data_IF_029575404016
#
_entry.id   IF_029575404016
#
_cell.length_a   1.000
_cell.length_b   1.000
_cell.length_c   1.000
_cell.angle_alpha   90.00
_cell.angle_beta   90.00
_cell.angle_gamma   90.00
#
_symmetry.space_group_name_H-M   'P 1'
#
loop_
_entity.id
_entity.type
_entity.pdbx_description
1 polymer ?
#
# COMPACT_ATOMS: atom_id res chain seq x y z
N UNK A 1 -13.37 33.14 5.70
CA UNK A 1 -13.94 32.95 6.72
C UNK A 1 -13.07 33.15 7.83
N UNK A 2 -13.23 34.47 8.82
CA UNK A 2 -12.36 34.21 9.75
C UNK A 2 -12.34 33.67 11.29
N UNK A 3 -13.83 33.32 11.26
CA UNK A 3 -14.17 32.46 12.65
C UNK A 3 -15.28 31.62 12.19
N UNK A 4 -15.59 30.48 12.99
CA UNK A 4 -16.31 29.68 12.88
C UNK A 4 -17.49 29.60 13.52
N UNK A 5 -18.70 29.83 12.82
CA UNK A 5 -19.77 30.39 13.48
C UNK A 5 -20.59 28.97 14.69
N UNK A 6 -19.95 28.20 13.90
CA UNK A 6 -20.54 26.64 14.84
C UNK A 6 -20.42 25.54 14.41
N UNK A 7 -19.90 24.73 14.82
CA UNK A 7 -19.37 23.22 14.94
C UNK A 7 -19.95 22.50 15.81
N UNK A 8 -20.40 21.58 14.65
CA UNK A 8 -21.07 20.43 15.02
C UNK A 8 -20.23 19.04 14.89
N UNK A 9 -19.35 18.39 16.06
CA UNK A 9 -18.93 16.70 16.01
C UNK A 9 -19.88 16.22 15.20
N UNK A 10 -18.81 15.35 14.79
CA UNK A 10 -19.30 14.25 14.24
C UNK A 10 -19.63 12.91 15.02
N UNK A 11 -18.82 12.80 16.04
CA UNK A 11 -19.79 11.83 16.91
C UNK A 11 -21.23 12.37 17.69
N UNK A 12 -21.83 13.70 17.35
CA UNK A 12 -22.79 14.06 17.73
C UNK A 12 -23.87 13.76 16.98
N UNK A 13 -23.80 14.01 15.55
CA UNK A 13 -23.67 13.59 14.48
C UNK A 13 -24.53 11.94 14.31
N UNK A 14 -23.66 11.39 14.73
CA UNK A 14 -23.76 9.73 14.48
C UNK A 14 -24.55 9.34 16.25
N UNK A 15 -24.55 9.88 17.07
CA UNK A 15 -25.58 9.73 18.13
C UNK A 15 -26.68 9.60 17.96
N UNK A 16 -27.15 11.07 17.50
CA UNK A 16 -28.26 12.00 17.13
C UNK A 16 -29.18 11.21 15.81
N UNK A 17 -28.18 10.13 15.37
CA UNK A 17 -28.50 9.16 14.11
C UNK A 17 -28.87 9.92 12.92
N UNK A 18 -28.24 10.91 12.74
CA UNK A 18 -28.28 11.69 11.25
C UNK A 18 -26.93 11.01 10.35
N UNK A 19 -25.89 10.30 10.74
CA UNK A 19 -24.98 9.79 10.57
C UNK A 19 -25.07 7.78 10.87
N UNK A 20 -24.79 7.37 10.03
CA UNK A 20 -24.18 5.50 10.42
C UNK A 20 -23.00 5.89 11.30
N UNK A 21 -22.90 4.98 11.66
CA UNK A 21 -21.09 4.65 12.49
C UNK A 21 -20.32 4.01 11.53
N UNK A 22 -19.07 4.88 11.62
CA UNK A 22 -18.01 4.17 10.73
C UNK A 22 -17.71 3.14 11.42
N UNK A 23 -17.30 1.64 10.49
CA UNK A 23 -16.28 0.91 11.01
C UNK A 23 -14.68 0.54 10.76
N UNK A 24 -13.83 0.92 11.18
CA UNK A 24 -12.25 1.20 10.16
C UNK A 24 -11.44 0.25 10.45
N UNK A 25 -11.05 0.14 9.10
CA UNK A 25 -10.24 -1.21 9.16
C UNK A 25 -8.65 -0.31 8.85
N UNK A 26 -7.61 -0.57 9.67
CA UNK A 26 -6.37 0.31 8.95
C UNK A 26 -5.69 -1.08 8.50
N UNK A 27 -4.84 -1.31 6.93
CA UNK A 27 -4.88 -2.50 6.39
C UNK A 27 -3.06 -2.21 6.50
N UNK A 28 -2.34 -2.71 7.34
CA UNK A 28 -0.62 -2.50 7.07
C UNK A 28 -0.18 -2.93 5.78
N UNK A 29 0.25 -2.48 4.99
CA UNK A 29 1.07 -3.48 3.76
C UNK A 29 2.51 -3.06 3.86
N UNK A 30 2.81 -2.98 5.19
CA UNK A 30 4.69 -2.84 5.17
C UNK A 30 5.02 -1.93 4.65
N UNK A 31 4.57 -0.79 4.46
CA UNK A 31 4.68 0.45 3.22
C UNK A 31 4.86 1.74 4.03
N UNK A 32 3.83 1.75 4.97
CA UNK A 32 3.51 2.96 6.42
C UNK A 32 4.85 3.63 6.02
N UNK A 33 6.47 3.58 6.36
CA UNK A 33 7.61 4.32 6.48
C UNK A 33 7.86 4.93 5.44
N UNK A 34 7.67 4.80 4.25
CA UNK A 34 7.62 5.17 3.20
C UNK A 34 6.67 6.51 2.35
N UNK A 35 5.49 5.68 3.07
CA UNK A 35 4.19 6.60 2.88
C UNK A 35 4.34 8.00 3.91
N UNK A 36 5.06 7.70 4.90
CA UNK A 36 5.53 9.00 5.47
C UNK A 36 6.17 9.86 5.60
N UNK A 37 7.23 9.47 4.51
CA UNK A 37 8.12 9.55 3.94
C UNK A 37 8.23 10.79 2.95
N UNK A 38 7.09 10.38 2.13
CA UNK A 38 6.36 11.39 0.64
C UNK A 38 6.49 12.31 0.74
N UNK A 39 7.46 13.39 0.04
CA UNK A 39 7.09 14.86 -0.45
C UNK A 39 6.08 15.66 -0.24
N UNK A 40 5.84 16.66 0.05
CA UNK A 40 4.85 17.70 0.29
C UNK A 40 4.76 18.41 -0.89
N UNK A 41 3.85 18.29 -1.23
CA UNK A 41 3.80 19.67 -2.91
C UNK A 41 2.70 20.74 -2.00
N UNK A 42 3.08 21.94 -1.60
CA UNK A 42 2.03 22.84 -0.56
C UNK A 42 1.07 22.27 0.32
N UNK A 43 0.16 22.03 0.37
CA UNK A 43 -0.63 21.41 1.69
C UNK A 43 -0.75 20.12 1.27
N UNK A 44 -0.62 19.40 -0.08
CA UNK A 44 -0.74 18.05 -0.25
C UNK A 44 0.14 17.15 -0.09
N UNK A 45 0.45 15.85 -0.30
CA UNK A 45 1.33 14.78 -0.55
C UNK A 45 1.94 14.83 -2.06
N UNK A 46 2.76 14.19 -2.29
CA UNK A 46 3.24 14.58 -3.67
C UNK A 46 2.48 13.09 -4.03
N UNK A 47 1.75 13.13 -5.13
CA UNK A 47 0.44 11.88 -5.23
C UNK A 47 0.93 11.01 -6.51
N UNK A 48 2.15 11.64 -7.06
CA UNK A 48 2.86 10.26 -8.40
C UNK A 48 3.99 9.96 -7.31
N UNK A 49 4.76 9.74 -6.14
CA UNK A 49 5.23 9.31 -5.08
C UNK A 49 4.61 8.36 -4.58
N UNK A 50 3.15 8.59 -3.99
CA UNK A 50 2.03 7.97 -3.46
C UNK A 50 1.96 6.79 -4.59
N UNK A 51 1.71 7.05 -5.44
CA UNK A 51 1.36 5.77 -6.86
C UNK A 51 2.72 4.97 -7.06
N UNK A 52 3.62 5.95 -7.13
CA UNK A 52 4.71 5.03 -7.03
C UNK A 52 5.03 3.91 -6.04
N UNK A 53 4.63 4.32 -4.57
CA UNK A 53 4.13 2.82 -3.79
C UNK A 53 3.22 2.11 -3.92
N UNK A 54 2.47 2.70 -3.99
CA UNK A 54 0.85 2.22 -3.76
C UNK A 54 0.02 1.57 -4.78
N UNK A 55 0.75 1.96 -6.27
CA UNK A 55 0.13 1.25 -7.57
C UNK A 55 0.67 0.25 -7.85
N UNK A 56 0.77 -1.21 -7.06
CA UNK A 56 1.48 -2.25 -7.25
C UNK A 56 0.47 -3.31 -7.76
N UNK A 57 0.56 -4.49 -8.35
CA UNK A 57 -0.41 -5.24 -8.47
C UNK A 57 -1.41 -6.36 -7.32
N UNK A 58 0.26 -6.61 -6.59
CA UNK A 58 -0.14 -7.17 -5.49
C UNK A 58 -0.86 -6.42 -4.30
N UNK A 59 -0.63 -4.79 -4.28
CA UNK A 59 -1.08 -4.10 -3.41
C UNK A 59 -3.07 -3.83 -3.86
N UNK A 60 -2.76 -4.04 -5.14
CA UNK A 60 -4.43 -3.52 -5.82
C UNK A 60 -4.73 -5.17 -5.78
N UNK A 61 -4.54 -6.08 -5.67
CA UNK A 61 -5.13 -7.28 -5.93
C UNK A 61 -5.59 -7.84 -4.02
N UNK A 62 -4.56 -7.23 -3.33
CA UNK A 62 -5.41 -6.71 -1.94
C UNK A 62 -6.33 -6.20 -1.33
N UNK A 63 -6.39 -4.67 -1.83
CA UNK A 63 -7.54 -4.30 -2.04
C UNK A 63 -8.75 -4.77 -2.28
N UNK A 64 -8.51 -5.57 -3.39
CA UNK A 64 -10.14 -6.27 -3.53
C UNK A 64 -10.25 -7.82 -2.87
N UNK A 65 -9.27 -8.62 -2.07
CA UNK A 65 -9.46 -9.07 -1.10
C UNK A 65 -10.39 -8.88 0.08
N UNK A 66 -9.45 -7.52 0.79
CA UNK A 66 -9.97 -6.65 1.99
C UNK A 66 -11.44 -6.46 2.01
N UNK A 67 -12.08 -5.95 0.84
CA UNK A 67 -13.09 -5.66 0.27
C UNK A 67 -14.15 -6.58 0.02
N UNK A 68 -13.69 -7.67 -0.47
CA UNK A 68 -14.26 -9.03 -0.33
C UNK A 68 -14.81 -9.35 1.09
N UNK A 69 -13.69 -9.46 1.73
CA UNK A 69 -14.10 -10.03 3.47
C UNK A 69 -14.68 -9.18 4.12
N UNK A 70 -14.86 -8.17 4.22
CA UNK A 70 -14.75 -6.66 5.00
C UNK A 70 -16.23 -6.08 4.33
N UNK A 71 -16.22 -5.98 3.35
CA UNK A 71 -17.65 -4.76 2.66
C UNK A 71 -18.75 -6.09 2.11
N UNK A 72 -18.05 -6.88 1.18
CA UNK A 72 -18.98 -8.15 0.67
C UNK A 72 -19.56 -7.68 -0.97
N UNK A 73 -20.63 -7.27 -0.78
CA UNK A 73 -21.74 -6.84 -2.20
C UNK A 73 -22.35 -4.85 -1.41
N UNK A 74 -21.04 -4.10 -0.68
CA UNK A 74 -21.31 -2.67 -0.66
C UNK A 74 -21.35 -2.37 -1.47
N UNK A 75 -21.90 -0.82 -1.95
CA UNK A 75 -21.80 -0.13 -2.83
C UNK A 75 -20.61 1.33 -1.88
N UNK A 76 -19.72 0.88 -3.10
CA UNK A 76 -17.80 1.50 -2.86
C UNK A 76 -17.43 2.47 -3.47
N UNK A 77 -17.06 3.55 -2.64
CA UNK A 77 -16.18 4.60 -3.46
C UNK A 77 -14.85 4.24 -3.15
N UNK A 78 -13.80 4.39 -3.86
CA UNK A 78 -12.65 4.42 -3.99
C UNK A 78 -11.86 5.37 -4.41
N UNK A 79 -10.75 5.97 -2.66
CA UNK A 79 -9.80 7.49 -3.24
C UNK A 79 -8.77 6.93 -3.81
N UNK A 80 -8.31 7.55 -4.80
CA UNK A 80 -6.80 6.92 -5.31
C UNK A 80 -5.93 8.27 -5.66
N UNK A 81 -4.70 7.86 -5.71
CA UNK A 81 -3.86 8.48 -5.92
C UNK A 81 -3.77 9.57 -7.42
N UNK A 82 -3.37 9.09 -8.31
CA UNK A 82 -3.77 9.04 -9.52
C UNK A 82 -4.44 8.44 -10.36
N UNK A 83 -4.78 8.81 -11.63
CA UNK A 83 -5.77 8.32 -12.79
C UNK A 83 -5.13 7.06 -13.06
N UNK A 84 -3.91 6.75 -12.83
CA UNK A 84 -3.32 5.60 -13.64
C UNK A 84 -3.36 4.51 -12.46
N UNK A 85 -3.53 4.92 -11.30
CA UNK A 85 -3.59 4.09 -10.09
C UNK A 85 -4.99 3.88 -9.99
N UNK A 86 -6.12 4.87 -9.90
CA UNK A 86 -7.47 4.36 -10.32
C UNK A 86 -7.68 3.36 -11.50
N UNK A 87 -7.35 3.53 -11.98
CA UNK A 87 -7.48 2.62 -13.85
C UNK A 87 -7.07 1.15 -13.16
N UNK A 88 -6.01 1.23 -12.75
CA UNK A 88 -5.27 -0.13 -11.67
C UNK A 88 -6.50 -0.65 -11.36
N UNK A 89 -6.75 -0.29 -9.95
CA UNK A 89 -7.77 -0.46 -8.96
C UNK A 89 -8.64 -0.67 -9.68
N UNK A 90 -9.58 0.20 -10.18
CA UNK A 90 -10.93 -0.47 -11.32
C UNK A 90 -10.30 -2.15 -11.75
N UNK A 91 -9.61 -2.39 -12.73
CA UNK A 91 -9.56 -3.16 -13.37
C UNK A 91 -9.33 -4.68 -12.66
N UNK A 92 -8.46 -4.48 -11.34
CA UNK A 92 -8.43 -5.17 -10.39
C UNK A 92 -9.84 -5.61 -9.81
N UNK A 93 -10.54 -5.15 -9.68
CA UNK A 93 -11.98 -5.41 -9.08
C UNK A 93 -12.67 -5.59 -10.43
N UNK A 94 -12.78 -5.52 -11.64
CA UNK A 94 -13.45 -6.10 -12.75
C UNK A 94 -12.51 -7.43 -12.92
N UNK A 95 -11.51 -7.57 -12.76
CA UNK A 95 -10.74 -9.16 -13.07
C UNK A 95 -11.54 -9.94 -11.92
N UNK A 96 -11.54 -9.38 -11.01
CA UNK A 96 -12.37 -10.34 -9.41
C UNK A 96 -13.35 -10.59 -10.01
N UNK A 97 -14.38 -10.36 -11.12
CA UNK A 97 -15.70 -10.34 -11.40
C UNK A 97 -16.64 -9.47 -10.37
N UNK A 98 -16.38 -8.49 -10.13
CA UNK A 98 -17.34 -7.02 -9.21
C UNK A 98 -17.27 -6.03 -10.62
N UNK A 99 -18.39 -5.26 -10.20
CA UNK A 99 -18.91 -4.44 -11.41
C UNK A 99 -18.81 -2.76 -10.89
N UNK A 100 -17.13 -2.40 -11.53
CA UNK A 100 -16.45 -1.47 -10.80
C UNK A 100 -16.72 -0.66 -12.12
N UNK A 101 -16.16 0.90 -11.89
CA UNK A 101 -15.37 1.24 -13.18
C UNK A 101 -14.73 2.88 -12.31
N UNK A 102 -14.32 3.82 -12.72
CA UNK A 102 -13.86 4.67 -12.68
C UNK A 102 -13.87 6.57 -13.01
N UNK A 103 -13.96 7.11 -12.18
CA UNK A 103 -14.16 8.87 -12.42
C UNK A 103 -12.90 9.59 -12.44
N UNK A 104 -12.86 10.39 -13.26
CA UNK A 104 -11.52 11.57 -13.10
C UNK A 104 -12.20 12.73 -13.47
N UNK A 105 -11.54 13.95 -13.03
CA UNK A 105 -11.40 15.16 -13.70
C UNK A 105 -12.01 15.49 -15.07
N UNK A 106 -11.36 14.84 -15.92
CA UNK A 106 -11.55 14.69 -17.44
C UNK A 106 -12.93 13.59 -18.06
N UNK A 107 -13.93 12.95 -16.69
CA UNK A 107 -14.96 12.33 -17.11
C UNK A 107 -15.91 13.29 -17.94
N UNK A 108 -16.49 13.62 -18.84
CA UNK A 108 -17.73 14.08 -18.87
C UNK A 108 -18.70 14.00 -18.05
N UNK A 109 -19.91 15.47 -17.86
CA UNK A 109 -20.75 15.39 -16.92
C UNK A 109 -21.73 14.75 -17.48
N UNK A 110 -22.20 13.81 -18.43
CA UNK A 110 -23.07 12.88 -18.35
C UNK A 110 -23.26 11.45 -17.97
N UNK A 111 -21.20 11.23 -18.73
CA UNK A 111 -21.04 9.98 -18.14
C UNK A 111 -20.62 9.78 -16.81
N UNK A 112 -20.62 10.84 -16.23
CA UNK A 112 -20.05 10.77 -14.43
C UNK A 112 -21.99 11.25 -13.88
N UNK A 113 -22.63 11.89 -14.60
CA UNK A 113 -24.04 11.29 -13.74
C UNK A 113 -24.24 9.89 -14.43
N UNK A 114 -24.41 9.45 -15.49
CA UNK A 114 -24.75 8.00 -15.22
C UNK A 114 -23.99 7.03 -14.52
N UNK A 115 -22.27 6.92 -14.10
CA UNK A 115 -21.59 6.11 -13.66
C UNK A 115 -22.46 6.24 -11.81
N UNK A 116 -22.69 7.71 -11.28
CA UNK A 116 -23.35 7.68 -10.14
C UNK A 116 -24.92 7.46 -10.04
N UNK A 117 -25.15 7.68 -10.94
CA UNK A 117 -27.03 6.99 -11.21
C UNK A 117 -26.61 5.57 -11.27
N UNK A 118 -25.88 4.76 -11.60
CA UNK A 118 -25.60 3.11 -11.80
C UNK A 118 -25.14 2.59 -10.21
N UNK A 119 -24.34 3.84 -9.55
CA UNK A 119 -23.57 3.04 -8.41
C UNK A 119 -24.48 3.30 -7.46
N UNK A 120 -26.16 4.55 -7.30
CA UNK A 120 -26.90 4.56 -6.56
C UNK A 120 -27.66 3.51 -6.91
N UNK A 121 -28.55 3.42 -7.91
CA UNK A 121 -29.68 2.63 -8.10
C UNK A 121 -29.34 1.47 -9.09
N UNK A 122 -27.84 1.21 -9.66
CA UNK A 122 -28.34 0.25 -10.72
C UNK A 122 -27.27 -0.70 -10.22
N UNK A 123 -26.67 -1.29 -10.66
CA UNK A 123 -25.56 -2.45 -10.64
C UNK A 123 -24.31 -2.69 -10.37
N UNK A 124 -23.79 -1.20 -10.63
CA UNK A 124 -22.25 -0.23 -10.10
C UNK A 124 -21.93 -1.07 -8.45
N UNK A 125 -20.90 -1.90 -8.54
CA UNK A 125 -20.47 -1.95 -6.91
C UNK A 125 -19.58 -0.89 -6.25
N UNK A 126 -18.01 -0.78 -6.91
CA UNK A 126 -17.47 0.10 -6.78
C UNK A 126 -17.16 0.92 -8.00
N UNK A 127 -17.43 2.29 -7.19
CA UNK A 127 -16.49 3.44 -8.00
C UNK A 127 -15.45 4.00 -7.91
N UNK A 128 -14.36 4.12 -8.23
CA UNK A 128 -13.10 4.37 -7.90
C UNK A 128 -12.72 5.79 -8.49
N UNK A 129 -12.43 7.06 -7.69
CA UNK A 129 -12.05 8.16 -8.26
C UNK A 129 -10.80 8.79 -7.92
N UNK A 130 -10.21 9.65 -8.30
CA UNK A 130 -8.99 10.27 -8.06
C UNK A 130 -9.97 11.86 -7.79
N UNK A 131 -9.80 12.46 -6.38
CA UNK A 131 -10.14 13.81 -5.94
C UNK A 131 -11.94 14.02 -6.18
N UNK A 132 -12.39 13.74 -7.36
CA UNK A 132 -13.71 14.27 -8.25
C UNK A 132 -14.90 14.52 -7.28
N UNK A 133 -14.75 12.90 -6.00
CA UNK A 133 -16.22 12.44 -5.24
C UNK A 133 -15.69 13.16 -3.63
N UNK A 134 -14.67 13.57 -3.80
CA UNK A 134 -14.66 14.46 -2.79
C UNK A 134 -15.77 15.69 -1.66
N UNK A 135 -15.86 16.52 -2.96
CA UNK A 135 -17.29 17.73 -2.84
C UNK A 135 -18.38 17.10 -3.74
N UNK A 136 -19.52 17.52 -3.68
CA UNK A 136 -20.67 17.99 -4.78
C UNK A 136 -21.05 16.29 -4.92
N UNK A 137 -21.09 15.04 -4.43
CA UNK A 137 -21.27 14.31 -4.96
C UNK A 137 -22.10 13.84 -3.54
N UNK A 138 -23.44 12.70 -3.89
CA UNK A 138 -24.72 12.11 -2.63
C UNK A 138 -24.70 11.19 -3.54
N UNK A 139 -24.71 9.60 -2.51
CA UNK A 139 -25.34 8.68 -3.53
C UNK A 139 -25.06 7.91 -1.40
N UNK A 140 -26.17 7.66 -0.84
CA UNK A 140 -26.74 7.26 0.51
C UNK A 140 -26.21 6.59 0.01
N UNK A 141 -26.96 5.31 -0.63
CA UNK A 141 -26.55 4.00 -0.54
C UNK A 141 -24.71 3.42 -0.32
N UNK A 142 -23.99 4.07 -0.73
CA UNK A 142 -22.41 3.88 -0.34
C UNK A 142 -22.39 3.58 0.95
N UNK A 143 -22.12 2.76 1.65
CA UNK A 143 -21.77 2.21 2.57
C UNK A 143 -20.26 1.15 2.59
N UNK A 144 -19.25 1.98 2.20
CA UNK A 144 -18.00 1.21 2.09
C UNK A 144 -16.78 2.33 1.22
N UNK A 145 -16.19 3.08 2.38
CA UNK A 145 -14.85 3.42 1.70
C UNK A 145 -13.79 3.54 1.92
N UNK A 146 -12.90 3.48 0.79
CA UNK A 146 -11.84 2.73 0.66
C UNK A 146 -10.52 4.16 0.31
N UNK A 147 -9.50 4.52 1.63
CA UNK A 147 -8.62 4.93 0.88
C UNK A 147 -7.15 4.47 0.66
N UNK A 148 -7.02 4.44 -0.55
CA UNK A 148 -5.71 4.00 -1.11
C UNK A 148 -4.72 4.86 -1.13
N UNK A 149 -5.01 5.87 -0.81
CA UNK A 149 -3.78 7.30 -0.74
C UNK A 149 -3.79 7.46 0.80
N UNK A 150 -2.61 8.49 1.76
CA UNK A 150 -3.07 9.35 2.71
C UNK A 150 -3.29 10.66 2.40
N UNK A 151 -3.80 11.01 3.58
CA UNK A 151 -4.85 12.30 3.60
C UNK A 151 -3.60 13.35 4.37
N UNK A 152 -3.56 14.62 3.59
CA UNK A 152 -2.22 15.28 4.31
C UNK A 152 -3.60 16.18 5.58
N UNK A 153 -4.69 16.20 5.44
CA UNK A 153 -5.17 16.61 6.51
C UNK A 153 -6.70 16.23 6.87
N UNK A 154 -6.77 16.44 8.03
CA UNK A 154 -7.73 15.36 8.52
C UNK A 154 -9.44 16.11 8.08
N UNK A 155 -9.37 17.00 7.57
CA UNK A 155 -10.70 17.70 7.07
C UNK A 155 -10.83 17.24 5.78
N UNK A 156 -9.96 16.54 5.05
CA UNK A 156 -9.68 15.63 3.41
C UNK A 156 -10.21 14.05 3.77
N UNK A 157 -10.04 13.84 4.85
CA UNK A 157 -10.54 12.21 5.12
C UNK A 157 -11.59 12.33 5.55
N UNK A 158 -12.05 13.10 6.68
CA UNK A 158 -13.06 13.22 7.16
C UNK A 158 -14.68 13.68 5.98
N UNK A 159 -13.99 14.59 5.01
CA UNK A 159 -15.16 14.53 3.74
C UNK A 159 -14.98 13.31 2.99
N UNK A 160 -14.07 13.05 2.73
CA UNK A 160 -14.13 11.22 1.94
C UNK A 160 -14.76 10.45 2.70
N UNK A 161 -14.58 9.79 4.07
CA UNK A 161 -15.28 9.11 4.52
C UNK A 161 -16.79 9.26 5.18
N UNK A 162 -16.95 10.63 4.83
CA UNK A 162 -18.41 10.95 5.47
C UNK A 162 -19.46 10.84 4.28
N UNK A 163 -18.81 10.60 2.62
CA UNK A 163 -19.33 10.36 1.70
C UNK A 163 -20.14 8.74 1.88
N UNK A 164 -19.56 7.96 2.70
CA UNK A 164 -20.47 6.94 3.41
C UNK A 164 -20.95 6.68 4.44
N UNK A 165 -20.92 8.29 5.22
CA UNK A 165 -21.37 7.91 6.58
C UNK A 165 -23.32 8.27 6.21
N UNK A 166 -23.69 8.64 5.41
CA UNK A 166 -24.95 9.28 5.43
C UNK A 166 -26.35 8.23 5.29
N UNK A 167 -27.03 8.27 6.32
CA UNK A 167 -28.18 7.19 6.37
C UNK A 167 -29.03 7.56 5.39
N UNK A 168 -29.90 6.42 4.92
CA UNK A 168 -30.66 5.96 3.83
C UNK A 168 -32.12 6.79 4.34
N UNK A 169 -33.00 7.54 3.21
CA UNK A 169 -34.39 7.66 3.18
C UNK A 169 -34.94 6.58 3.35
N UNK A 170 -35.68 5.64 3.96
CA UNK A 170 -36.60 4.53 3.99
C UNK A 170 -37.69 4.49 3.20
N UNK A 171 -38.34 5.99 2.30
CA UNK A 171 -38.69 6.13 1.21
C UNK A 171 -38.15 5.86 0.07
N UNK A 172 -37.04 6.44 -0.26
CA UNK A 172 -36.32 6.34 -1.21
C UNK A 172 -35.48 5.06 -1.64
N UNK A 173 -35.20 4.18 -0.71
CA UNK A 173 -34.49 3.46 -0.52
C UNK A 173 -34.76 2.07 0.53
N UNK A 174 -36.25 1.69 -0.36
CA UNK A 174 -37.05 0.79 0.39
C UNK A 174 -36.97 -0.70 0.52
N UNK A 175 -35.64 -0.94 -0.03
CA UNK A 175 -34.97 -2.73 -0.08
C UNK A 175 -33.86 -2.56 0.39
N UNK A 176 -33.26 -1.36 0.79
CA UNK A 176 -31.29 -0.92 1.29
C UNK A 176 -31.32 -0.83 2.61
N UNK A 177 -30.80 -2.17 3.18
CA UNK A 177 -30.27 -1.32 5.10
C UNK A 177 -28.87 -1.19 5.18
N UNK A 178 -28.60 -0.15 5.82
CA UNK A 178 -27.45 0.18 6.06
C UNK A 178 -27.33 0.83 7.67
N UNK A 179 -26.63 0.20 8.59
CA UNK A 179 -26.79 0.55 9.53
C UNK A 179 -25.40 0.77 10.35
N UNK A 180 -23.99 0.68 9.22
CA UNK A 180 -22.90 1.41 9.76
C UNK A 180 -22.41 1.47 7.89
N UNK A 181 -21.21 2.25 8.20
CA UNK A 181 -20.07 2.29 6.92
C UNK A 181 -18.64 1.44 7.62
N UNK A 182 -18.24 1.09 6.55
CA UNK A 182 -17.14 0.21 5.90
C UNK A 182 -16.00 1.20 5.78
N UNK A 183 -14.85 1.56 6.73
CA UNK A 183 -13.57 2.71 6.03
C UNK A 183 -12.80 1.35 6.38
N UNK A 184 -12.09 1.26 4.88
CA UNK A 184 -10.63 0.11 4.59
C UNK A 184 -9.92 1.56 4.15
N UNK A 185 -8.57 1.98 5.70
CA UNK A 185 -7.83 2.60 5.03
C UNK A 185 -6.27 2.02 4.71
N UNK A 186 -5.96 2.27 3.63
CA UNK A 186 -4.62 1.78 3.06
C UNK A 186 -3.24 2.67 3.13
N UNK A 187 -3.89 4.17 3.27
CA UNK A 187 -3.11 5.61 3.16
C UNK A 187 -2.65 5.54 4.64
N UNK A 188 -2.77 4.51 5.28
CA UNK A 188 -2.57 5.38 6.94
C UNK A 188 -3.08 6.51 7.50
N UNK A 189 -4.45 6.95 6.87
CA UNK A 189 -4.90 8.28 7.15
C UNK A 189 -5.59 8.20 8.33
N UNK A 190 -6.26 7.47 8.58
CA UNK A 190 -6.66 7.12 10.35
C UNK A 190 -5.31 6.94 11.40
N UNK A 191 -4.54 6.47 11.22
CA UNK A 191 -3.16 6.62 12.19
C UNK A 191 -2.66 7.87 12.46
N UNK A 192 -2.27 8.49 10.99
CA UNK A 192 -1.87 9.74 11.23
C UNK A 192 -3.06 10.96 11.58
N UNK A 193 -3.83 10.78 11.57
CA UNK A 193 -5.09 11.71 12.19
C UNK A 193 -6.49 11.81 13.07
N UNK A 194 -6.12 10.47 13.54
CA UNK A 194 -6.65 9.59 14.42
C UNK A 194 -7.94 9.15 13.83
N UNK A 195 -9.16 8.79 14.72
CA UNK A 195 -10.64 8.51 14.57
C UNK A 195 -11.10 9.70 14.04
N UNK A 196 -12.38 9.41 13.38
CA UNK A 196 -13.28 10.14 12.81
C UNK A 196 -14.23 11.03 13.76
N UNK A 197 -14.09 10.38 15.44
CA UNK A 197 -15.48 10.93 16.47
C UNK A 197 -14.29 11.78 17.11
N UNK A 198 -13.16 11.77 17.02
CA UNK A 198 -12.21 12.98 17.91
C UNK A 198 -12.35 14.38 17.43
N UNK A 199 -12.79 15.56 18.01
CA UNK A 199 -12.95 16.71 17.78
C UNK A 199 -11.97 16.99 17.07
N UNK A 200 -12.52 17.99 16.03
CA UNK A 200 -11.95 18.44 14.37
C UNK A 200 -11.94 19.99 14.84
N UNK A 201 -10.84 20.68 15.04
CA UNK A 201 -11.68 22.12 15.61
C UNK A 201 -11.15 22.36 13.94
N UNK A 202 -12.48 23.18 13.11
CA UNK A 202 -12.49 23.58 12.01
C UNK A 202 -12.21 25.29 12.03
N UNK A 203 -11.82 25.58 13.30
CA UNK A 203 -11.95 26.84 13.65
C UNK A 203 -9.71 27.12 12.92
N UNK A 204 -9.79 27.46 12.00
CA UNK A 204 -8.31 27.47 10.90
C UNK A 204 -7.38 28.26 11.59
N UNK A 205 -7.72 28.66 13.09
CA UNK A 205 -6.62 29.17 14.09
C UNK A 205 -5.46 28.19 13.97
N UNK A 206 -4.56 28.18 13.06
CA UNK A 206 -3.11 27.96 13.26
C UNK A 206 -2.86 28.43 14.22
N UNK A 207 -2.92 28.49 15.12
CA UNK A 207 -2.19 28.98 16.90
C UNK A 207 -1.34 29.43 16.32
N UNK A 208 -1.69 30.63 16.11
CA UNK A 208 -0.83 32.15 15.87
C UNK A 208 -0.47 32.41 17.32
N UNK A 209 0.62 32.91 17.90
CA UNK A 209 0.99 33.73 18.53
C UNK A 209 0.44 33.77 20.04
N UNK A 210 0.47 33.36 21.26
CA UNK A 210 0.15 32.98 22.36
C UNK A 210 -0.09 32.50 23.10
N UNK A 211 -0.19 30.66 22.92
CA UNK A 211 -0.39 30.00 23.71
C UNK A 211 0.74 28.75 23.80
N UNK A 212 1.45 28.72 24.87
CA UNK A 212 2.74 27.63 24.71
C UNK A 212 2.79 26.83 24.15
N UNK A 213 3.39 26.31 23.45
CA UNK A 213 3.62 25.03 22.67
C UNK A 213 3.38 23.67 24.07
N UNK A 214 2.68 22.90 23.71
CA UNK A 214 2.87 21.82 24.81
C UNK A 214 3.87 21.25 24.73
N UNK A 215 4.64 21.67 25.68
CA UNK A 215 6.19 20.63 26.07
C UNK A 215 6.09 19.26 26.97
N UNK A 216 7.35 18.74 26.55
CA UNK A 216 7.48 17.50 27.51
C UNK A 216 9.09 17.53 28.33
N UNK A 217 8.97 16.80 28.80
CA UNK A 217 10.53 16.87 29.59
C UNK A 217 11.13 15.78 29.44
N UNK A 218 12.41 15.55 29.07
CA UNK A 218 13.40 14.80 28.39
C UNK A 218 13.46 13.82 29.11
N UNK A 219 13.02 12.48 29.80
CA UNK A 219 13.42 11.52 30.56
C UNK A 219 15.15 11.36 31.02
N UNK A 220 16.03 11.36 30.34
CA UNK A 220 17.34 11.60 30.42
C UNK A 220 18.22 12.86 30.55
N UNK A 221 17.50 14.02 30.13
CA UNK A 221 18.42 15.53 30.26
C UNK A 221 17.50 16.33 31.19
N UNK A 222 16.03 15.93 31.54
CA UNK A 222 15.30 16.55 32.07
C UNK A 222 15.22 18.34 31.16
N UNK A 223 15.44 17.98 30.12
CA UNK A 223 15.03 19.84 29.51
C UNK A 223 13.92 19.45 28.64
N UNK A 224 13.10 20.95 28.67
CA UNK A 224 12.04 21.10 28.01
C UNK A 224 11.67 21.09 26.89
N UNK A 225 11.39 20.11 26.01
CA UNK A 225 11.32 20.14 24.63
C UNK A 225 9.54 20.54 23.72
N UNK A 226 9.72 20.42 22.55
CA UNK A 226 7.93 20.15 21.97
C UNK A 226 7.42 19.18 22.53
N UNK A 227 6.16 18.87 22.56
CA UNK A 227 5.71 17.54 22.68
C UNK A 227 5.73 16.80 21.68
N UNK A 228 5.86 17.04 20.38
CA UNK A 228 5.81 16.63 18.96
C UNK A 228 7.37 16.34 18.75
N UNK A 229 8.19 16.49 19.33
CA UNK A 229 9.93 16.01 19.33
C UNK A 229 10.22 14.39 19.42
N UNK A 230 10.31 13.78 18.70
CA UNK A 230 10.82 12.73 18.57
C UNK A 230 12.24 12.27 19.28
N UNK A 231 13.42 12.97 18.97
CA UNK A 231 14.60 13.03 19.40
C UNK A 231 14.66 14.45 20.35
N UNK A 232 15.74 13.77 21.06
CA UNK A 232 16.18 15.07 22.34
C UNK A 232 16.83 15.77 21.56
N UNK A 233 16.69 17.23 21.04
CA UNK A 233 17.68 18.10 20.28
C UNK A 233 19.19 18.41 21.33
N UNK A 234 18.90 17.91 22.69
CA UNK A 234 20.33 18.10 23.82
C UNK A 234 21.05 17.02 23.80
N UNK A 235 20.02 15.69 24.00
CA UNK A 235 20.72 14.40 24.22
C UNK A 235 20.99 13.23 23.76
N UNK A 236 20.05 13.79 22.35
CA UNK A 236 20.08 12.61 21.15
C UNK A 236 18.59 11.69 21.66
N UNK A 237 18.10 11.43 23.08
CA UNK A 237 17.25 10.31 24.15
C UNK A 237 16.09 10.63 22.55
N UNK A 238 15.86 9.19 22.37
CA UNK A 238 14.68 8.76 21.29
C UNK A 238 13.44 8.62 22.13
N UNK A 239 12.50 9.84 22.00
CA UNK A 239 11.10 9.31 23.10
C UNK A 239 10.53 8.21 22.56
N UNK A 240 10.12 7.33 22.56
CA UNK A 240 9.08 6.14 22.71
C UNK A 240 7.83 6.53 22.41
N UNK A 241 7.33 6.48 21.11
CA UNK A 241 5.94 6.02 20.40
C UNK A 241 5.31 5.63 21.57
N UNK A 242 4.54 6.85 22.01
CA UNK A 242 3.06 6.41 22.85
C UNK A 242 2.33 5.89 21.61
N UNK A 243 1.84 4.85 22.09
CA UNK A 243 0.85 3.98 21.17
C UNK A 243 -0.26 5.04 21.55
N UNK A 244 -0.81 5.71 21.37
CA UNK A 244 -2.06 6.44 21.42
C UNK A 244 -2.95 5.30 21.30
N UNK A 245 -4.09 5.28 22.51
CA UNK A 245 -4.82 4.02 22.51
C UNK A 245 -5.78 4.41 21.44
N UNK A 246 -5.52 4.17 20.41
CA UNK A 246 -6.45 4.39 19.26
C UNK A 246 -7.15 2.88 18.73
N UNK A 247 -6.67 2.28 19.44
CA UNK A 247 -7.74 0.50 19.43
C UNK A 247 -8.64 0.65 19.23
N UNK A 248 -9.46 1.15 20.38
CA UNK A 248 -11.02 0.95 20.35
C UNK A 248 -11.73 1.59 18.79
N UNK A 249 -11.08 2.17 17.94
CA UNK A 249 -11.82 2.46 17.09
C UNK A 249 -11.64 2.41 15.73
N UNK A 250 -10.24 1.39 15.56
CA UNK A 250 -10.43 0.57 14.48
C UNK A 250 -9.67 -0.75 14.50
N UNK A 251 -9.60 -1.18 13.60
CA UNK A 251 -8.84 -3.01 13.76
C UNK A 251 -7.80 -2.74 12.68
N UNK A 252 -6.17 -2.92 13.14
CA UNK A 252 -5.07 -2.94 12.62
C UNK A 252 -5.12 -4.34 11.53
N UNK A 253 -4.68 -4.48 10.68
CA UNK A 253 -4.39 -6.00 10.37
C UNK A 253 -3.64 -5.46 9.32
N UNK A 254 -2.21 -7.06 9.88
CA UNK A 254 -1.05 -7.01 8.60
C UNK A 254 -0.64 -8.55 8.00
N UNK A 255 -0.39 -8.46 6.30
CA UNK A 255 -0.42 -9.19 5.88
C UNK A 255 1.01 -9.53 5.19
N UNK A 256 1.16 -10.35 4.57
CA UNK A 256 2.48 -10.87 3.58
C UNK A 256 1.96 -10.57 2.58
N UNK A 257 1.67 -9.36 1.07
CA UNK A 257 1.43 -9.46 0.29
C UNK A 257 2.08 -10.02 -0.94
N UNK A 258 3.08 -10.77 0.03
CA UNK A 258 3.80 -12.27 -1.51
C UNK A 258 2.75 -13.21 -1.59
N UNK A 259 2.05 -13.48 -0.80
CA UNK A 259 1.16 -14.59 -0.59
C UNK A 259 0.17 -14.15 -1.89
N UNK A 260 0.33 -13.77 -2.56
CA UNK A 260 -1.17 -13.18 -3.47
C UNK A 260 -0.16 -12.91 -4.82
N UNK A 261 1.26 -13.16 -4.90
CA UNK A 261 2.21 -13.56 -6.27
C UNK A 261 1.70 -15.09 -6.68
N UNK A 262 1.68 -14.80 -8.22
CA UNK A 262 1.51 -15.94 -8.92
C UNK A 262 2.63 -16.70 -8.95
N UNK A 263 3.97 -16.07 -8.75
CA UNK A 263 5.07 -16.25 -8.88
C UNK A 263 5.36 -17.34 -7.03
N UNK A 264 6.74 -18.05 -7.04
CA UNK A 264 6.91 -18.99 -6.08
C UNK A 264 8.46 -17.97 -5.94
N UNK A 265 8.34 -17.23 -4.95
CA UNK A 265 8.94 -16.42 -3.85
C UNK A 265 10.08 -17.34 -3.37
N UNK A 266 11.63 -17.45 -3.15
CA UNK A 266 12.42 -18.23 -2.32
C UNK A 266 13.25 -17.56 -2.04
N UNK A 267 13.48 -17.41 -0.69
CA UNK A 267 15.00 -17.69 0.14
C UNK A 267 15.77 -18.63 -0.15
N UNK A 268 17.15 -19.02 -0.92
CA UNK A 268 17.43 -19.92 -1.67
C UNK A 268 18.68 -19.90 -0.73
N UNK A 269 18.85 -19.48 0.41
CA UNK A 269 19.57 -19.74 1.46
C UNK A 269 19.55 -19.77 2.81
N UNK A 270 18.53 -19.31 2.94
CA UNK A 270 17.54 -19.32 4.22
C UNK A 270 18.20 -18.18 5.31
N UNK A 271 18.26 -17.06 4.51
CA UNK A 271 18.95 -15.73 5.69
C UNK A 271 18.31 -14.91 5.68
N UNK A 272 16.62 -15.34 4.82
CA UNK A 272 15.97 -13.95 5.24
C UNK A 272 16.88 -12.35 4.11
N UNK A 273 17.70 -12.90 3.69
CA UNK A 273 18.57 -11.37 2.89
C UNK A 273 18.24 -11.37 1.35
N UNK A 274 17.80 -12.37 0.70
CA UNK A 274 17.73 -12.28 -0.30
C UNK A 274 16.50 -13.21 -1.18
N UNK A 275 15.35 -12.62 -1.93
CA UNK A 275 14.86 -13.85 -2.67
C UNK A 275 14.66 -13.43 -3.92
N UNK A 276 14.11 -14.98 -3.92
CA UNK A 276 14.48 -14.92 -5.68
C UNK A 276 13.28 -15.63 -6.10
N UNK A 277 12.93 -14.99 -7.49
CA UNK A 277 11.76 -15.54 -8.32
C UNK A 277 12.01 -15.71 -9.81
N UNK A 278 11.72 -16.99 -10.41
CA UNK A 278 12.03 -16.93 -12.01
C UNK A 278 10.92 -17.57 -12.79
N UNK A 279 10.70 -17.33 -13.72
CA UNK A 279 9.99 -17.82 -14.70
C UNK A 279 10.49 -18.59 -16.05
N UNK A 280 9.57 -18.65 -17.09
CA UNK A 280 10.25 -18.76 -18.56
C UNK A 280 10.87 -17.58 -19.52
N UNK A 281 10.45 -16.65 -19.22
CA UNK A 281 10.72 -15.09 -20.08
C UNK A 281 11.37 -14.38 -19.42
N UNK A 282 11.99 -14.42 -17.40
CA UNK A 282 12.79 -13.58 -17.13
C UNK A 282 12.61 -13.91 -15.67
N UNK A 283 13.70 -13.68 -14.96
CA UNK A 283 14.17 -13.37 -13.59
C UNK A 283 14.24 -11.72 -12.66
N UNK A 284 13.58 -12.42 -11.36
CA UNK A 284 13.91 -11.38 -10.50
C UNK A 284 14.86 -11.95 -9.53
N UNK A 285 15.54 -10.92 -8.52
CA UNK A 285 15.95 -11.21 -7.27
C UNK A 285 16.02 -9.87 -6.54
N UNK A 286 15.49 -9.93 -5.36
CA UNK A 286 15.74 -8.97 -4.39
C UNK A 286 16.61 -9.34 -2.72
N UNK A 287 17.44 -8.07 -2.97
CA UNK A 287 18.53 -8.52 -2.02
C UNK A 287 18.87 -7.41 -1.73
N UNK A 288 19.32 -7.75 -0.09
CA UNK A 288 19.40 -6.52 1.09
C UNK A 288 20.91 -5.82 1.00
N UNK A 289 20.29 -4.06 0.49
CA UNK A 289 21.47 -3.54 0.39
C UNK A 289 21.78 -2.45 1.49
N UNK A 290 22.64 -2.72 2.39
CA UNK A 290 22.64 -1.66 3.84
C UNK A 290 21.47 -1.25 4.43
N UNK A 291 20.58 -0.12 4.53
CA UNK A 291 19.38 -0.50 5.36
C UNK A 291 18.35 -0.32 4.03
N UNK A 292 18.58 -1.02 3.00
CA UNK A 292 17.77 -0.51 2.14
C UNK A 292 17.61 -1.94 1.17
N UNK A 293 16.39 -2.18 0.21
CA UNK A 293 16.06 -3.45 -0.80
C UNK A 293 16.37 -2.71 -1.99
N UNK A 294 16.82 -3.34 -2.56
CA UNK A 294 16.93 -3.86 -4.13
C UNK A 294 16.31 -4.79 -5.19
N UNK A 295 15.40 -4.74 -5.85
CA UNK A 295 15.69 -5.34 -7.21
C UNK A 295 16.02 -5.02 -8.33
N UNK A 296 16.34 -6.46 -8.66
CA UNK A 296 17.19 -6.79 -9.94
C UNK A 296 16.34 -7.45 -10.76
N UNK A 297 16.18 -7.49 -11.96
CA UNK A 297 15.25 -7.75 -12.64
C UNK A 297 15.85 -7.65 -14.46
N UNK A 298 15.49 -9.25 -14.41
CA UNK A 298 15.87 -9.68 -16.14
C UNK A 298 15.30 -9.99 -16.94
N UNK A 299 14.99 -9.99 -18.49
CA UNK A 299 14.12 -10.54 -19.38
C UNK A 299 15.07 -11.59 -19.92
N UNK A 300 14.71 -12.58 -20.58
CA UNK A 300 15.36 -13.65 -21.04
C UNK A 300 16.12 -13.56 -21.88
N UNK A 301 16.15 -12.28 -22.80
CA UNK A 301 17.32 -11.66 -23.80
C UNK A 301 17.80 -9.97 -23.16
N UNK A 302 17.51 -9.96 -22.23
CA UNK A 302 17.69 -8.49 -21.85
C UNK A 302 19.20 -8.75 -20.63
N UNK A 303 19.45 -7.52 -20.40
CA UNK A 303 20.28 -7.17 -19.49
C UNK A 303 19.92 -7.00 -18.00
N UNK A 304 20.72 -7.27 -16.80
CA UNK A 304 20.18 -7.08 -15.50
C UNK A 304 19.75 -5.58 -15.73
N UNK A 305 18.71 -5.61 -14.73
CA UNK A 305 18.55 -3.64 -14.74
C UNK A 305 17.77 -3.83 -13.01
N UNK A 306 17.73 -2.80 -12.40
CA UNK A 306 17.29 -2.61 -11.19
C UNK A 306 15.66 -1.82 -11.81
N UNK A 307 14.95 -2.49 -10.75
CA UNK A 307 13.95 -2.37 -10.98
C UNK A 307 13.26 -1.24 -9.70
N UNK A 308 13.52 -1.29 -8.79
CA UNK A 308 13.40 -0.49 -7.74
C UNK A 308 14.36 -0.50 -6.24
N UNK A 309 14.45 0.52 -5.51
CA UNK A 309 15.51 -0.02 -4.11
C UNK A 309 14.25 0.72 -3.34
N UNK A 310 14.75 0.38 -2.07
CA UNK A 310 13.26 1.08 -0.90
C UNK A 310 13.25 0.03 -0.37
N UNK A 311 12.03 -0.15 0.57
CA UNK A 311 11.72 -1.29 1.39
C UNK A 311 11.77 -2.75 0.84
N UNK A 312 11.72 -3.93 1.66
CA UNK A 312 11.22 -5.05 1.38
C UNK A 312 10.22 -5.41 0.18
N UNK A 313 9.16 -4.28 0.71
CA UNK A 313 7.89 -4.76 0.34
C UNK A 313 7.97 -4.28 -1.03
N UNK A 314 8.23 -3.04 -1.33
CA UNK A 314 8.69 -2.27 -2.72
C UNK A 314 9.31 -2.88 -3.35
N UNK A 315 10.41 -3.34 -3.15
CA UNK A 315 11.25 -4.11 -3.79
C UNK A 315 10.48 -5.84 -4.83
N UNK A 316 9.75 -5.50 -3.56
CA UNK A 316 9.43 -7.35 -4.02
C UNK A 316 8.48 -7.25 -4.84
N UNK A 317 7.39 -6.29 -4.59
CA UNK A 317 6.41 -5.81 -5.49
C UNK A 317 6.89 -5.36 -6.98
N UNK A 318 7.82 -4.77 -7.17
CA UNK A 318 8.03 -3.99 -8.66
C UNK A 318 8.62 -4.95 -9.14
N UNK A 319 9.51 -6.28 -8.41
CA UNK A 319 10.30 -7.21 -9.38
C UNK A 319 8.81 -8.38 -9.27
N UNK A 320 7.98 -8.46 -8.82
CA UNK A 320 7.03 -9.11 -9.14
C UNK A 320 5.73 -8.79 -10.28
N UNK A 321 5.87 -7.64 -10.11
CA UNK A 321 4.94 -6.69 -11.53
C UNK A 321 5.80 -7.17 -12.67
N UNK A 322 6.85 -6.79 -12.61
CA UNK A 322 8.32 -7.17 -13.95
C UNK A 322 7.70 -8.57 -14.36
N UNK A 323 8.06 -9.54 -13.42
CA UNK A 323 7.55 -10.76 -14.13
C UNK A 323 6.09 -11.30 -14.45
N UNK A 324 4.95 -10.26 -13.91
CA UNK A 324 3.64 -10.56 -14.60
C UNK A 324 3.81 -9.70 -15.93
N UNK A 325 4.28 -8.60 -16.26
CA UNK A 325 4.18 -8.25 -17.26
C UNK A 325 5.61 -8.72 -18.48
N UNK A 326 6.52 -10.10 -18.48
CA UNK A 326 6.84 -10.34 -19.22
C UNK A 326 6.46 -11.88 -19.31
N UNK A 327 5.82 -12.79 -18.68
CA UNK A 327 5.73 -14.12 -18.25
C UNK A 327 4.11 -14.23 -19.19
N UNK A 328 4.26 -14.58 -20.09
CA UNK A 328 3.06 -15.43 -20.77
C UNK A 328 2.79 -16.45 -19.94
N UNK A 329 1.09 -15.89 -19.37
CA UNK A 329 0.04 -17.58 -19.13
C UNK A 329 0.66 -17.93 -17.39
N UNK A 330 0.52 -19.20 -17.50
CA UNK A 330 0.23 -19.91 -15.99
C UNK A 330 1.08 -20.85 -15.87
N UNK A 331 2.13 -20.57 -17.25
CA UNK A 331 3.37 -21.97 -17.01
C UNK A 331 4.30 -22.04 -15.86
N UNK A 332 4.68 -20.73 -15.48
CA UNK A 332 5.51 -20.02 -14.32
C UNK A 332 4.53 -19.81 -12.88
N UNK A 333 3.64 -20.29 -12.74
CA UNK A 333 2.62 -20.03 -11.62
C UNK A 333 3.19 -21.23 -10.50
N UNK A 334 3.29 -20.51 -9.33
CA UNK A 334 3.54 -21.33 -8.50
C UNK A 334 2.81 -22.46 -7.96
N UNK A 335 1.61 -22.82 -8.56
CA UNK A 335 0.83 -23.94 -8.56
C UNK A 335 1.49 -24.99 -8.83
N UNK A 336 2.10 -24.86 -9.71
CA UNK A 336 2.48 -26.19 -10.76
C UNK A 336 3.71 -26.95 -10.39
N UNK A 337 3.17 -28.45 -10.61
CA UNK A 337 4.21 -29.12 -9.88
C UNK A 337 5.63 -29.69 -10.07
N UNK A 338 5.71 -28.95 -11.33
CA UNK A 338 7.43 -29.03 -11.96
C UNK A 338 8.44 -28.07 -10.98
N UNK A 339 7.54 -27.10 -9.96
CA UNK A 339 8.42 -26.74 -9.49
C UNK A 339 9.33 -26.88 -8.14
N UNK A 340 8.38 -28.11 -7.55
CA UNK A 340 8.84 -29.04 -6.60
C UNK A 340 9.26 -30.42 -7.04
N UNK A 341 9.94 -30.41 -8.31
CA UNK A 341 10.36 -31.64 -8.78
C UNK A 341 11.92 -31.83 -8.60
N UNK A 342 12.36 -32.72 -8.37
CA UNK A 342 13.92 -32.34 -7.90
C UNK A 342 14.59 -31.97 -9.01
N UNK A 343 16.34 -31.35 -8.68
CA UNK A 343 16.80 -30.30 -9.63
C UNK A 343 17.54 -31.75 -10.15
N UNK A 344 17.78 -31.75 -11.54
CA UNK A 344 18.41 -32.23 -13.20
C UNK A 344 19.65 -32.44 -12.66
N UNK A 345 20.22 -33.78 -13.14
CA UNK A 345 21.89 -33.39 -13.13
C UNK A 345 22.44 -32.19 -13.59
N UNK A 346 22.05 -32.12 -14.82
CA UNK A 346 22.52 -30.88 -14.97
C UNK A 346 22.61 -29.30 -14.55
N UNK A 347 20.86 -29.71 -13.99
CA UNK A 347 21.60 -28.03 -13.06
C UNK A 347 21.94 -28.12 -11.61
N UNK A 348 22.49 -29.56 -11.09
CA UNK A 348 23.30 -29.79 -10.17
C UNK A 348 24.85 -29.49 -10.21
N UNK A 349 25.02 -30.09 -12.24
CA UNK A 349 26.05 -30.35 -12.25
C UNK A 349 27.07 -28.56 -12.84
N UNK A 350 25.80 -28.17 -12.91
CA UNK A 350 26.09 -26.38 -13.44
C UNK A 350 26.23 -25.76 -11.87
N UNK A 351 25.04 -26.22 -10.78
CA UNK A 351 25.62 -25.59 -9.77
C UNK A 351 27.29 -25.71 -8.52
N UNK A 352 27.12 -27.11 -9.05
CA UNK A 352 28.74 -27.27 -9.01
C UNK A 352 29.93 -26.49 -8.85
N UNK A 353 30.06 -25.95 -10.58
CA UNK A 353 30.91 -25.21 -11.11
C UNK A 353 31.08 -23.78 -10.74
N UNK A 354 30.30 -23.38 -9.67
CA UNK A 354 29.83 -22.01 -8.98
C UNK A 354 30.03 -22.74 -7.46
N UNK A 355 30.68 -23.85 -7.46
CA UNK A 355 31.52 -23.80 -5.43
C UNK A 355 30.19 -23.75 -4.87
N UNK A 356 29.00 -24.33 -5.70
CA UNK A 356 27.35 -24.42 -4.73
C UNK A 356 27.80 -25.83 -4.26
N UNK A 357 27.39 -26.38 -3.01
CA UNK A 357 27.46 -27.69 -1.99
C UNK A 357 26.26 -27.94 -2.71
N UNK A 358 26.27 -29.00 -3.91
CA UNK A 358 25.06 -29.95 -3.86
C UNK A 358 25.47 -31.28 -4.14
N UNK A 359 24.79 -32.36 -3.50
CA UNK A 359 25.18 -33.22 -3.81
C UNK A 359 23.95 -34.25 -4.64
N UNK A 360 24.64 -35.16 -5.40
CA UNK A 360 23.64 -35.77 -6.48
C UNK A 360 22.20 -36.51 -5.36
N UNK A 361 22.50 -36.73 -4.22
CA UNK A 361 21.39 -37.60 -3.54
C UNK A 361 20.57 -36.05 -2.57
N UNK A 362 20.79 -35.08 -2.89
CA UNK A 362 20.44 -33.89 -2.17
C UNK A 362 18.89 -33.40 -2.80
N UNK A 363 18.09 -34.17 -2.42
CA UNK A 363 16.58 -33.56 -2.51
C UNK A 363 15.64 -32.48 -2.04
N UNK A 364 16.89 -31.87 -1.16
CA UNK A 364 16.26 -29.96 -0.67
C UNK A 364 16.53 -29.31 -1.64
N UNK A 365 16.91 -29.72 -3.11
CA UNK A 365 16.91 -29.10 -4.36
C UNK A 365 16.33 -29.45 -5.49
N UNK A 366 15.30 -28.33 -5.48
CA UNK A 366 13.95 -28.11 -6.67
C UNK A 366 14.58 -28.10 -7.78
N UNK A 367 13.88 -28.37 -8.74
CA UNK A 367 14.26 -27.50 -10.03
C UNK A 367 14.05 -26.10 -10.53
N UNK A 368 12.97 -25.86 -9.49
CA UNK A 368 12.81 -24.28 -9.31
C UNK A 368 13.91 -23.75 -8.49
N UNK A 369 14.37 -24.22 -7.14
CA UNK A 369 15.39 -23.46 -6.28
C UNK A 369 16.72 -23.69 -7.17
N UNK A 370 17.21 -24.35 -8.13
CA UNK A 370 17.80 -24.53 -8.93
C UNK A 370 18.31 -23.91 -9.88
N UNK A 371 16.83 -23.42 -10.64
CA UNK A 371 16.40 -22.64 -11.96
C UNK A 371 17.17 -20.55 -11.02
N UNK A 372 16.36 -20.54 -10.00
CA UNK A 372 16.68 -19.44 -9.16
C UNK A 372 18.07 -19.04 -9.30
N UNK A 373 19.04 -19.85 -8.43
CA UNK A 373 20.17 -19.78 -7.99
C UNK A 373 21.14 -19.41 -9.60
N UNK A 374 20.89 -20.55 -10.56
CA UNK A 374 21.46 -20.71 -11.96
C UNK A 374 21.26 -18.78 -12.00
N UNK A 375 19.97 -18.93 -12.60
CA UNK A 375 19.99 -17.42 -12.79
C UNK A 375 20.43 -16.18 -12.46
N UNK A 376 20.61 -15.89 -11.20
CA UNK A 376 21.76 -15.19 -10.21
C UNK A 376 23.26 -15.68 -10.84
N UNK A 377 24.32 -16.96 -10.71
CA UNK A 377 24.92 -16.98 -11.26
C UNK A 377 25.30 -16.95 -12.44
N UNK A 378 24.83 -16.97 -13.57
CA UNK A 378 24.68 -16.68 -14.93
C UNK A 378 24.72 -15.13 -15.38
N UNK A 379 24.49 -14.42 -14.05
CA UNK A 379 24.17 -12.71 -14.18
C UNK A 379 25.02 -12.19 -13.21
N UNK A 380 25.86 -12.73 -12.36
CA UNK A 380 26.80 -12.49 -10.85
C UNK A 380 27.46 -11.31 -11.55
N UNK A 381 28.16 -11.00 -12.47
CA UNK A 381 29.08 -10.24 -12.09
C UNK A 381 28.62 -8.87 -12.75
N UNK A 382 27.69 -9.30 -13.69
CA UNK A 382 26.54 -7.81 -13.64
C UNK A 382 25.72 -7.23 -12.64
N UNK A 383 24.79 -8.50 -11.95
CA UNK A 383 24.26 -7.76 -10.59
C UNK A 383 25.51 -7.39 -9.41
N UNK A 384 26.30 -7.40 -9.57
CA UNK A 384 27.69 -7.14 -8.30
C UNK A 384 27.69 -6.26 -8.50
N UNK A 385 27.83 -5.89 -9.91
CA UNK A 385 28.19 -4.38 -10.56
C UNK A 385 27.35 -3.46 -10.27
N UNK A 386 25.62 -3.45 -10.59
CA UNK A 386 24.20 -2.86 -10.17
C UNK A 386 24.94 -2.79 -8.98
N UNK A 387 24.58 -3.80 -7.84
CA UNK A 387 24.49 -3.90 -6.56
C UNK A 387 26.04 -2.41 -5.85
N UNK A 388 26.59 -2.56 -6.64
CA UNK A 388 28.15 -2.07 -6.33
C UNK A 388 27.94 -0.45 -6.28
N UNK A 389 27.59 -0.28 -7.83
CA UNK A 389 27.14 0.90 -8.68
C UNK A 389 26.13 1.72 -7.77
N UNK A 390 24.91 1.09 -6.91
CA UNK A 390 24.01 1.59 -6.29
C UNK A 390 24.44 2.28 -4.78
N UNK A 391 24.70 1.11 -3.88
CA UNK A 391 25.61 0.84 -2.70
C UNK A 391 26.68 2.25 -2.97
N UNK A 392 27.31 2.46 -3.95
CA UNK A 392 27.89 4.08 -3.95
C UNK A 392 27.15 4.98 -3.90
N UNK A 393 26.03 5.28 -4.63
CA UNK A 393 25.02 6.09 -4.62
C UNK A 393 24.59 6.72 -3.47
N UNK A 394 23.82 5.26 -2.92
CA UNK A 394 23.08 5.60 -1.98
C UNK A 394 23.98 6.10 -0.66
N UNK A 395 25.69 5.47 -0.33
CA UNK A 395 26.57 5.60 1.07
C UNK A 395 27.81 6.55 0.88
N UNK A 396 27.76 6.97 -0.36
CA UNK A 396 29.14 7.18 -0.67
C UNK A 396 30.40 6.60 -0.53
N UNK A 397 30.18 5.37 -0.53
CA UNK A 397 31.61 4.44 0.03
C UNK A 397 31.70 3.29 -1.14
N UNK A 398 32.44 2.92 -1.43
CA UNK A 398 33.13 1.57 -2.51
C UNK A 398 32.56 0.64 -1.34
N UNK A 399 31.64 -0.73 -2.31
CA UNK A 399 31.17 -1.58 -1.60
C UNK A 399 32.17 -2.31 -1.42
N UNK A 400 33.13 -2.69 -2.26
CA UNK A 400 34.31 -3.59 -1.99
C UNK A 400 35.66 -2.91 -1.01
N UNK A 401 34.97 -2.39 -0.05
CA UNK A 401 36.07 -1.84 0.95
C UNK A 401 35.13 -2.09 2.08
N UNK A 402 34.26 -3.16 2.46
CA UNK A 402 33.58 -3.65 3.52
C UNK A 402 33.83 -5.13 3.63
#
# INVERSE_FOLDING_TARGET
FYNCAHQIEMATLIREGFLVRPKSYVVDLGVNDQLDNVTRRGKEYDMEEVAAIMDRSVINERIVEEWKDKAGDRKTVVFCSTVLHAEHVCEAFLRAGIRADFVTGDTPKEDRAEMLHDLEFGDLQVLVNVMVLTEGFDAPPVSCVILTRPCSQKGTMVQMIGRGLRILDPELYPSTIKTDCIVLDFGTSIITHGALDETTNLDGAEKGVGGESPTKECPECNSEVSANTRICPICEYEFPRKEKDVLDSFVMTEYDLMQLSPFMWIDPYGLGKVMMATGFQGFAMVGHIGKYWIAIVKAQNGRPRVASIGEKVQAMAAADDFLREIEDGNAANKSKRWLNQAATPRQKELLRKYEVQVSEMDFSWTKYKAACCLGYYFNRDAIDRLVADNWKKLTGKDYAKM
#
